data_IF_926737156689
#
_entry.id   IF_926737156689
#
_cell.length_a   1.000
_cell.length_b   1.000
_cell.length_c   1.000
_cell.angle_alpha   90.00
_cell.angle_beta   90.00
_cell.angle_gamma   90.00
#
_symmetry.space_group_name_H-M   'P 1'
#
loop_
_entity.id
_entity.type
_entity.pdbx_description
1 polymer ?
#
# COMPACT_ATOMS: atom_id res chain seq x y z
N UNK A 1 31.41 -34.52 11.17
CA UNK A 1 30.90 -34.11 12.43
C UNK A 1 31.42 -32.70 12.60
N UNK A 2 29.96 -32.01 12.91
CA UNK A 2 29.66 -30.72 13.70
C UNK A 2 30.49 -29.44 13.10
N UNK A 3 29.48 -28.53 12.36
CA UNK A 3 28.37 -27.98 13.26
C UNK A 3 28.47 -26.53 13.38
N UNK A 4 27.07 -25.69 12.35
CA UNK A 4 27.79 -24.02 12.66
C UNK A 4 26.30 -23.71 11.93
N UNK A 5 25.43 -23.87 11.96
CA UNK A 5 24.36 -22.64 11.25
C UNK A 5 23.88 -21.84 12.04
N UNK A 6 24.76 -20.92 12.29
CA UNK A 6 24.22 -19.41 12.99
C UNK A 6 22.91 -18.51 11.85
N UNK A 7 21.95 -19.52 12.56
CA UNK A 7 20.31 -18.10 12.43
C UNK A 7 20.73 -17.14 13.32
N UNK A 8 20.99 -16.16 13.13
CA UNK A 8 20.73 -15.22 14.20
C UNK A 8 19.63 -14.66 14.20
N UNK A 9 18.34 -14.39 14.76
CA UNK A 9 17.80 -13.53 14.60
C UNK A 9 18.59 -11.95 14.83
N UNK A 10 18.55 -11.02 13.28
CA UNK A 10 19.05 -9.77 14.16
C UNK A 10 17.54 -9.09 14.02
N UNK A 11 18.15 -8.09 15.13
CA UNK A 11 17.01 -6.92 15.05
C UNK A 11 18.03 -5.60 15.25
N UNK A 12 17.53 -4.80 14.93
CA UNK A 12 17.92 -3.18 15.09
C UNK A 12 19.16 -2.90 13.96
N UNK A 13 18.30 -3.01 13.15
CA UNK A 13 19.03 -1.51 11.83
C UNK A 13 17.99 -0.68 11.42
N UNK A 14 18.39 0.29 10.59
CA UNK A 14 17.07 1.27 10.04
C UNK A 14 16.85 0.46 8.54
N UNK A 15 16.84 -0.55 8.37
CA UNK A 15 16.64 -1.42 7.64
C UNK A 15 16.98 -2.73 7.22
N UNK A 16 16.47 -3.41 6.66
CA UNK A 16 16.31 -5.12 6.75
C UNK A 16 16.77 -5.61 5.34
N UNK A 17 17.41 -5.99 4.65
CA UNK A 17 17.37 -7.03 3.26
C UNK A 17 16.89 -8.59 3.26
N UNK A 18 16.46 -8.61 2.46
CA UNK A 18 16.23 -10.40 2.55
C UNK A 18 16.62 -10.50 0.72
N UNK A 19 16.95 -11.62 0.54
CA UNK A 19 17.09 -12.42 -0.85
C UNK A 19 16.82 -14.01 -0.96
N UNK A 20 16.13 -14.15 -1.96
CA UNK A 20 16.02 -15.76 -1.99
C UNK A 20 15.95 -15.80 -3.71
N UNK A 21 16.46 -16.72 -4.08
CA UNK A 21 16.33 -17.30 -5.59
C UNK A 21 16.29 -16.23 -6.82
N UNK A 22 16.93 -14.78 -6.70
CA UNK A 22 17.07 -13.90 -7.96
C UNK A 22 16.38 -12.92 -7.53
N UNK A 23 15.38 -13.15 -6.41
CA UNK A 23 14.65 -12.01 -5.53
C UNK A 23 15.41 -11.32 -4.68
N UNK A 24 15.18 -9.89 -4.70
CA UNK A 24 16.05 -9.29 -3.38
C UNK A 24 14.69 -8.21 -2.75
N UNK A 25 14.47 -7.75 -1.55
CA UNK A 25 13.47 -6.64 -0.99
C UNK A 25 14.50 -5.89 0.20
N UNK A 26 14.24 -4.85 0.12
CA UNK A 26 14.66 -4.08 1.72
C UNK A 26 13.45 -3.42 1.97
N UNK A 27 13.29 -3.86 3.20
CA UNK A 27 12.42 -3.06 4.30
C UNK A 27 13.03 -1.71 5.30
N UNK A 28 12.08 -0.70 5.40
CA UNK A 28 13.33 0.13 6.52
C UNK A 28 12.10 0.20 7.80
N UNK A 29 12.81 0.38 8.68
CA UNK A 29 12.08 1.09 10.29
C UNK A 29 11.57 2.11 9.73
N UNK A 30 11.61 2.96 8.80
CA UNK A 30 10.72 4.12 8.89
C UNK A 30 9.43 3.77 8.10
N UNK A 31 8.56 3.63 8.62
CA UNK A 31 6.78 3.79 7.91
C UNK A 31 6.79 2.40 7.67
N UNK A 32 7.92 0.99 7.94
CA UNK A 32 7.73 -0.35 8.04
C UNK A 32 7.82 -0.63 5.85
N UNK A 33 8.51 0.61 5.59
CA UNK A 33 8.24 0.91 3.80
C UNK A 33 9.06 -0.26 3.49
N UNK A 34 8.63 -0.77 2.35
CA UNK A 34 9.28 -1.66 0.97
C UNK A 34 9.79 -0.71 0.44
N UNK A 35 10.98 -0.49 0.37
CA UNK A 35 11.72 0.62 -0.18
C UNK A 35 12.76 0.03 -1.51
N UNK A 36 12.41 -1.46 -1.77
CA UNK A 36 12.98 -2.09 -2.74
C UNK A 36 12.57 -3.39 -3.13
N UNK A 37 11.96 -3.52 -3.89
CA UNK A 37 11.87 -4.98 -4.51
C UNK A 37 12.06 -5.66 -5.94
N UNK A 38 13.06 -6.23 -5.94
CA UNK A 38 13.99 -6.72 -7.66
C UNK A 38 13.87 -8.28 -7.78
N UNK A 39 13.35 -8.52 -9.17
CA UNK A 39 13.71 -9.50 -9.46
C UNK A 39 14.38 -9.57 -10.69
N UNK A 40 15.44 -10.82 -10.68
CA UNK A 40 17.09 -10.87 -11.80
C UNK A 40 17.50 -9.40 -12.14
N UNK A 41 17.48 -8.88 -10.94
CA UNK A 41 17.89 -7.52 -11.52
C UNK A 41 16.78 -6.39 -11.91
N UNK A 42 16.31 -6.84 -12.10
CA UNK A 42 14.56 -5.93 -12.53
C UNK A 42 14.00 -5.10 -11.49
N UNK A 43 13.79 -4.04 -11.25
CA UNK A 43 13.41 -3.18 -10.41
C UNK A 43 11.21 -3.84 -10.58
N UNK A 44 10.34 -4.18 -9.34
CA UNK A 44 9.31 -4.51 -9.19
C UNK A 44 8.31 -3.21 -9.11
N UNK A 45 9.13 -2.46 -8.19
CA UNK A 45 8.87 -1.27 -6.80
C UNK A 45 9.88 -0.09 -7.96
N UNK A 46 9.26 1.06 -7.94
CA UNK A 46 10.54 2.43 -7.88
C UNK A 46 11.24 2.38 -6.13
N UNK A 47 12.59 2.29 -6.84
CA UNK A 47 13.82 2.22 -5.55
C UNK A 47 13.34 3.65 -4.80
N UNK A 48 13.87 3.92 -3.42
CA UNK A 48 14.03 5.51 -3.65
C UNK A 48 15.44 5.33 -2.47
N UNK A 49 16.68 6.25 -2.26
CA UNK A 49 17.26 6.15 -1.78
C UNK A 49 17.53 5.66 0.14
N UNK A 50 18.79 4.95 -0.11
CA UNK A 50 18.87 4.56 1.73
C UNK A 50 18.58 5.63 2.83
N UNK A 51 17.97 5.31 3.98
CA UNK A 51 18.12 6.58 4.54
C UNK A 51 16.95 7.92 4.36
N UNK A 52 16.46 8.19 3.19
CA UNK A 52 15.70 9.20 3.00
C UNK A 52 14.20 8.80 3.56
N UNK A 53 13.32 9.81 4.00
CA UNK A 53 12.17 9.47 4.40
C UNK A 53 11.47 9.27 3.21
N UNK A 54 10.33 8.80 3.36
CA UNK A 54 9.05 7.47 2.33
C UNK A 54 8.99 9.43 1.25
N UNK A 55 9.76 9.24 0.13
CA UNK A 55 8.80 10.55 -0.74
C UNK A 55 7.54 9.71 -1.45
N UNK A 56 6.48 10.73 -1.62
CA UNK A 56 5.62 9.93 -2.28
C UNK A 56 4.91 8.63 -1.83
N UNK A 57 4.91 8.40 -0.49
CA UNK A 57 4.45 7.46 0.21
C UNK A 57 5.43 5.85 -0.34
N UNK A 58 6.52 6.08 -1.07
CA UNK A 58 6.89 4.98 -1.57
C UNK A 58 6.94 3.61 -0.53
N UNK A 59 6.07 2.50 -0.63
CA UNK A 59 5.89 1.51 -0.13
C UNK A 59 5.74 1.62 1.61
N UNK A 60 5.23 2.56 1.89
CA UNK A 60 4.56 2.48 3.07
C UNK A 60 3.01 2.21 3.31
N UNK A 61 2.96 1.36 4.62
CA UNK A 61 1.77 1.47 5.22
C UNK A 61 0.69 2.40 5.40
N UNK A 62 -0.32 2.28 5.12
CA UNK A 62 -1.59 3.78 5.50
C UNK A 62 -2.54 3.25 6.69
N UNK A 63 -2.42 3.62 8.23
CA UNK A 63 -3.28 2.63 8.89
C UNK A 63 -3.13 4.37 9.95
N UNK A 64 -3.87 3.94 11.01
CA UNK A 64 -5.00 2.81 10.84
C UNK A 64 -6.27 3.64 9.85
N UNK A 65 -6.19 4.81 8.80
CA UNK A 65 -7.01 4.78 7.87
C UNK A 65 -6.02 4.82 6.64
N UNK A 66 -6.26 4.24 5.09
CA UNK A 66 -5.94 4.49 3.97
C UNK A 66 -6.64 5.90 3.47
N UNK A 67 -5.71 6.47 2.36
CA UNK A 67 -6.46 7.64 1.82
C UNK A 67 -6.87 8.99 3.24
N UNK A 68 -7.59 10.17 2.24
CA UNK A 68 -7.96 10.65 2.94
C UNK A 68 -9.35 10.89 4.19
N UNK A 69 -9.46 11.45 4.80
CA UNK A 69 -10.02 11.86 5.75
C UNK A 69 -10.86 13.40 6.01
N UNK A 70 -11.99 13.51 5.87
CA UNK A 70 -12.14 15.21 5.74
C UNK A 70 -12.13 15.64 7.05
N UNK A 71 -11.40 16.93 7.15
CA UNK A 71 -11.25 17.72 7.93
C UNK A 71 -10.30 16.95 9.09
N UNK A 72 -9.80 15.93 8.84
CA UNK A 72 -9.32 15.44 10.09
C UNK A 72 -10.60 14.54 11.07
N UNK A 73 -11.78 14.39 10.71
CA UNK A 73 -12.51 14.24 11.64
C UNK A 73 -13.67 12.98 11.65
N UNK A 74 -13.87 12.52 13.19
CA UNK A 74 -14.49 11.17 12.82
C UNK A 74 -15.58 11.19 13.93
N UNK A 75 -15.94 10.63 14.00
CA UNK A 75 -16.99 9.74 14.66
C UNK A 75 -17.14 8.76 15.29
N UNK A 76 -16.65 8.07 15.92
CA UNK A 76 -16.78 6.57 16.53
C UNK A 76 -17.57 6.63 18.17
N UNK A 77 -18.20 5.45 17.94
CA UNK A 77 -19.23 5.53 19.06
C UNK A 77 -19.68 6.67 19.89
N UNK A 78 -20.04 7.21 19.41
CA UNK A 78 -21.02 8.18 19.31
C UNK A 78 -19.43 9.79 20.17
N UNK A 79 -18.26 9.24 20.43
CA UNK A 79 -17.55 10.46 20.52
C UNK A 79 -16.58 10.62 19.25
N UNK A 80 -16.72 12.07 19.08
CA UNK A 80 -15.86 13.18 18.40
C UNK A 80 -14.60 12.94 18.51
N UNK A 81 -13.37 12.77 17.36
CA UNK A 81 -12.09 12.37 17.29
C UNK A 81 -11.92 13.23 16.28
N UNK A 82 -10.41 13.74 16.56
CA UNK A 82 -9.49 14.99 15.56
C UNK A 82 -8.81 14.88 15.47
N UNK A 83 -7.62 14.55 14.03
CA UNK A 83 -6.52 14.09 13.67
C UNK A 83 -5.86 15.43 13.63
N UNK A 84 -4.38 15.55 13.16
CA UNK A 84 -3.91 16.83 12.24
C UNK A 84 -4.08 16.57 10.98
N UNK A 85 -4.45 17.96 10.37
CA UNK A 85 -4.48 17.69 8.99
C UNK A 85 -3.44 17.97 8.18
N UNK A 86 -2.89 17.06 6.89
CA UNK A 86 -1.65 17.63 6.59
C UNK A 86 -1.66 17.57 5.19
N UNK A 87 -2.43 17.60 4.68
CA UNK A 87 -2.94 17.82 3.08
C UNK A 87 -3.77 19.41 3.24
N UNK A 88 -3.12 20.42 3.71
CA UNK A 88 -3.68 21.28 4.09
C UNK A 88 -4.54 22.19 2.92
N UNK A 89 -4.27 21.96 1.95
CA UNK A 89 -4.55 22.72 0.39
C UNK A 89 -6.15 22.32 0.31
N UNK A 90 -6.35 20.74 0.41
CA UNK A 90 -8.00 20.39 0.50
C UNK A 90 -8.69 19.87 1.77
N UNK A 91 -7.77 20.17 2.69
CA UNK A 91 -8.62 20.20 4.40
C UNK A 91 -8.94 18.89 4.19
N UNK A 92 -7.52 18.06 4.58
CA UNK A 92 -7.77 16.49 4.60
C UNK A 92 -6.65 16.60 5.30
N UNK A 93 -6.96 15.00 6.49
CA UNK A 93 -5.51 13.98 7.23
C UNK A 93 -5.74 12.53 6.28
N UNK A 94 -4.06 12.78 5.53
CA UNK A 94 -3.85 11.79 4.72
C UNK A 94 -2.96 10.72 5.49
N UNK A 95 -3.65 9.49 4.67
CA UNK A 95 -2.59 8.11 4.80
C UNK A 95 -2.52 7.77 6.79
N UNK A 96 -3.05 8.16 7.31
CA UNK A 96 -2.98 7.45 9.08
C UNK A 96 -1.51 7.83 9.64
N UNK A 97 -1.26 7.59 10.61
CA UNK A 97 0.19 7.74 11.26
C UNK A 97 1.49 6.77 11.14
N UNK A 98 1.02 5.36 10.58
CA UNK A 98 1.70 4.59 10.51
C UNK A 98 3.42 4.73 9.34
N UNK A 99 2.74 5.54 8.62
CA UNK A 99 4.32 6.10 7.73
C UNK A 99 4.69 6.74 8.17
N UNK A 100 4.94 7.78 9.45
CA UNK A 100 5.95 9.03 9.76
C UNK A 100 6.32 7.66 11.08
N UNK A 101 5.91 6.88 11.51
CA UNK A 101 6.15 5.99 12.72
C UNK A 101 7.79 5.01 12.47
N UNK A 102 8.63 4.83 13.59
CA UNK A 102 9.28 3.89 13.60
C UNK A 102 8.88 2.69 13.86
N UNK A 103 8.60 1.93 12.95
CA UNK A 103 8.85 0.12 13.03
C UNK A 103 9.85 -0.91 13.99
N UNK A 104 9.77 -2.02 14.55
CA UNK A 104 10.70 -2.78 14.81
C UNK A 104 10.81 -3.99 13.84
N UNK A 105 11.71 -3.80 13.09
CA UNK A 105 12.22 -4.76 12.19
C UNK A 105 13.10 -6.24 12.75
N UNK A 106 12.23 -7.49 11.89
CA UNK A 106 12.56 -8.35 12.51
C UNK A 106 12.90 -9.38 11.00
N UNK A 107 14.17 -10.32 11.28
CA UNK A 107 14.12 -11.59 10.69
C UNK A 107 14.12 -12.80 10.44
N UNK A 108 13.66 -13.87 9.82
CA UNK A 108 13.62 -15.48 10.02
C UNK A 108 14.29 -15.83 9.19
N UNK A 109 15.28 -15.09 8.33
CA UNK A 109 15.85 -15.82 7.10
C UNK A 109 14.69 -15.99 5.71
N UNK A 110 13.66 -16.29 6.35
CA UNK A 110 12.55 -17.07 5.16
C UNK A 110 11.73 -15.47 4.68
N UNK A 111 11.88 -14.60 5.77
CA UNK A 111 10.74 -13.46 5.45
C UNK A 111 11.36 -12.39 6.18
N UNK A 112 11.14 -10.76 5.72
CA UNK A 112 11.31 -9.56 7.32
C UNK A 112 9.33 -9.41 7.88
N UNK A 113 9.70 -8.96 9.20
CA UNK A 113 8.46 -8.67 9.51
C UNK A 113 8.71 -7.28 10.12
N UNK A 114 7.97 -6.11 9.85
CA UNK A 114 8.03 -4.73 10.71
C UNK A 114 7.31 -4.91 11.78
N UNK A 115 6.87 -4.31 12.42
CA UNK A 115 6.01 -4.23 13.93
C UNK A 115 6.09 -2.63 14.22
N UNK A 116 4.55 -2.25 14.37
CA UNK A 116 4.68 -0.96 15.44
C UNK A 116 3.53 -1.28 16.32
N UNK A 117 3.65 -0.47 17.51
CA UNK A 117 2.18 -0.38 18.51
C UNK A 117 1.65 1.22 17.88
N UNK A 118 0.29 1.31 17.54
CA UNK A 118 -0.37 2.57 17.82
C UNK A 118 -0.74 2.67 19.32
N UNK A 119 -0.42 3.37 20.12
CA UNK A 119 -0.93 3.47 21.34
C UNK A 119 -1.60 4.78 21.96
N UNK A 120 -2.60 5.01 21.90
CA UNK A 120 -3.01 6.23 22.03
C UNK A 120 -2.70 8.01 21.54
N UNK A 121 -2.45 7.52 20.83
CA UNK A 121 -2.41 8.95 19.78
C UNK A 121 -2.93 10.26 19.40
N UNK A 122 -2.95 11.59 19.45
CA UNK A 122 -3.39 12.15 19.31
C UNK A 122 -4.55 11.92 18.02
N UNK A 123 -6.22 12.44 19.10
CA UNK A 123 -7.03 12.25 17.84
C UNK A 123 -6.98 10.67 17.23
N UNK A 124 -6.31 9.64 17.46
CA UNK A 124 -6.57 8.61 17.89
C UNK A 124 -6.72 7.73 19.23
N UNK A 125 -7.29 7.50 19.98
CA UNK A 125 -7.02 6.95 21.39
C UNK A 125 -7.17 5.10 22.04
N UNK A 126 -6.91 4.87 20.25
CA UNK A 126 -7.05 3.40 20.89
C UNK A 126 -5.75 2.85 20.24
N UNK A 127 -5.51 1.77 20.85
CA UNK A 127 -4.54 1.10 20.47
C UNK A 127 -4.24 -0.50 19.77
N UNK A 128 -3.44 -0.45 18.94
CA UNK A 128 -3.28 -1.41 17.84
C UNK A 128 -1.71 -1.39 17.97
N UNK A 129 -1.78 -2.74 17.09
CA UNK A 129 -0.49 -3.44 17.20
C UNK A 129 -0.58 -4.27 15.76
N UNK A 130 -0.13 -3.39 15.38
CA UNK A 130 0.29 -3.68 13.48
C UNK A 130 1.43 -4.62 12.89
N UNK A 131 1.80 -5.41 12.29
CA UNK A 131 2.15 -6.47 12.33
C UNK A 131 2.87 -6.62 10.94
N UNK A 132 3.76 -6.30 9.75
CA UNK A 132 3.47 -6.68 8.69
C UNK A 132 4.90 -7.32 8.03
N UNK A 133 4.51 -8.91 7.46
CA UNK A 133 5.54 -9.85 6.80
C UNK A 133 5.56 -9.91 6.13
N UNK A 134 6.32 -9.59 5.16
CA UNK A 134 7.37 -9.57 3.88
C UNK A 134 7.78 -10.93 4.30
N UNK A 135 7.84 -12.17 2.77
CA UNK A 135 7.81 -13.26 2.30
C UNK A 135 7.87 -13.14 1.02
N UNK A 136 9.55 -13.83 0.85
CA UNK A 136 9.73 -14.28 -0.38
C UNK A 136 9.01 -15.64 -1.23
N UNK A 137 8.48 -16.28 -2.72
CA UNK A 137 8.04 -17.35 -2.81
C UNK A 137 8.31 -17.48 -4.13
N UNK A 138 7.92 -18.58 -4.86
CA UNK A 138 8.39 -19.03 -6.08
C UNK A 138 7.10 -18.20 -6.79
N UNK A 139 5.88 -17.27 -6.71
CA UNK A 139 5.16 -16.38 -7.26
C UNK A 139 5.42 -14.86 -6.83
N UNK A 140 6.73 -15.01 -6.57
CA UNK A 140 6.84 -12.89 -6.22
C UNK A 140 7.48 -13.33 -4.24
N UNK A 141 7.02 -11.93 -4.19
CA UNK A 141 6.64 -11.29 -2.70
C UNK A 141 5.33 -11.37 -2.73
N UNK A 142 5.31 -11.86 -1.46
CA UNK A 142 3.71 -12.21 -0.46
C UNK A 142 3.63 -11.01 0.69
N UNK A 143 2.91 -10.56 1.02
CA UNK A 143 3.18 -9.23 1.91
C UNK A 143 1.55 -9.55 3.23
N UNK A 144 1.69 -9.77 3.87
CA UNK A 144 0.45 -9.99 5.10
C UNK A 144 0.85 -9.30 6.72
N UNK A 145 -0.53 -8.16 6.09
CA UNK A 145 -0.72 -7.18 7.57
C UNK A 145 -1.85 -7.81 8.57
N UNK A 146 -1.26 -7.56 9.96
CA UNK A 146 -2.29 -7.95 10.77
C UNK A 146 -2.43 -7.62 11.64
N UNK A 147 -3.22 -6.86 11.91
CA UNK A 147 -3.84 -5.56 13.14
C UNK A 147 -4.55 -6.49 13.80
N UNK A 148 -3.81 -5.89 15.07
CA UNK A 148 -4.47 -6.57 16.95
C UNK A 148 -4.84 -5.52 17.50
N UNK A 149 -5.94 -5.11 18.04
CA UNK A 149 -6.60 -4.58 19.26
C UNK A 149 -5.92 -4.93 20.10
N UNK A 150 -5.09 -4.34 20.93
CA UNK A 150 -4.82 -4.46 22.39
C UNK A 150 -5.47 -3.17 23.23
N UNK A 151 -6.21 -2.66 22.93
CA UNK A 151 -6.82 -1.61 24.11
C UNK A 151 -7.98 -2.49 24.57
N UNK A 152 -8.78 -1.48 25.23
CA UNK A 152 -10.27 -1.98 26.11
C UNK A 152 -11.45 -2.15 25.25
N UNK A 153 -11.66 -0.90 24.63
CA UNK A 153 -12.70 -0.89 23.41
C UNK A 153 -12.90 -1.24 22.41
N UNK A 154 -13.87 -0.91 21.55
CA UNK A 154 -13.37 -1.25 20.19
C UNK A 154 -12.76 -0.38 19.31
N UNK A 155 -11.89 -0.20 18.56
CA UNK A 155 -11.46 0.48 17.38
C UNK A 155 -11.64 0.42 16.23
N UNK A 156 -11.74 1.60 15.50
CA UNK A 156 -12.06 1.36 14.24
C UNK A 156 -10.77 1.82 13.22
N UNK A 157 -11.00 0.78 11.99
CA UNK A 157 -9.39 0.88 11.52
C UNK A 157 -9.75 0.17 9.77
N UNK A 158 -8.68 0.97 9.18
CA UNK A 158 -8.73 0.75 7.40
C UNK A 158 -7.09 0.75 7.67
N UNK A 159 -7.04 -0.16 6.49
CA UNK A 159 -5.40 -0.37 5.96
C UNK A 159 -5.37 0.26 4.52
N UNK A 160 -4.13 0.68 3.99
CA UNK A 160 -3.77 0.22 2.87
C UNK A 160 -1.99 0.38 2.66
N UNK A 161 -1.67 0.47 1.13
CA UNK A 161 -0.10 0.43 0.90
C UNK A 161 0.30 0.75 -0.26
N UNK A 162 1.01 1.60 -0.50
CA UNK A 162 1.60 2.57 -1.45
C UNK A 162 2.60 1.60 -2.06
N UNK A 163 2.85 0.81 -2.96
CA UNK A 163 3.35 0.27 -4.12
C UNK A 163 3.48 1.33 -5.16
N UNK A 164 4.92 1.25 -5.73
CA UNK A 164 4.98 2.06 -6.68
C UNK A 164 5.64 1.29 -8.29
N UNK A 165 4.43 0.89 -8.61
CA UNK A 165 4.89 -0.48 -10.22
C UNK A 165 6.41 0.63 -10.33
N UNK A 166 7.07 -0.01 -11.30
CA UNK A 166 8.44 0.66 -11.69
C UNK A 166 8.31 0.10 -13.24
N UNK A 167 8.54 0.97 -14.46
CA UNK A 167 8.44 0.75 -15.74
C UNK A 167 9.91 0.34 -16.07
N UNK A 168 10.58 -0.07 -15.21
CA UNK A 168 12.22 -0.45 -15.34
C UNK A 168 13.37 0.73 -15.72
N UNK A 169 13.58 0.91 -16.64
CA UNK A 169 14.50 1.78 -17.54
C UNK A 169 14.02 2.76 -18.18
N UNK A 170 12.89 1.83 -18.69
CA UNK A 170 11.68 2.59 -19.71
C UNK A 170 11.00 3.91 -18.83
N UNK A 171 10.37 4.48 -19.72
CA UNK A 171 9.03 5.49 -19.49
C UNK A 171 8.12 4.81 -18.88
N UNK A 172 7.63 5.48 -18.01
CA UNK A 172 5.90 5.18 -17.62
C UNK A 172 4.78 4.98 -18.56
N UNK A 173 5.01 6.27 -19.14
CA UNK A 173 4.13 6.65 -20.21
C UNK A 173 3.97 5.64 -21.77
N UNK A 174 5.15 5.02 -21.91
CA UNK A 174 5.35 3.93 -22.64
C UNK A 174 4.57 2.40 -22.27
N UNK A 175 4.66 2.49 -20.79
CA UNK A 175 3.99 1.00 -20.55
C UNK A 175 2.24 1.14 -20.75
N UNK A 176 1.84 -0.11 -20.49
CA UNK A 176 0.13 -0.40 -20.73
C UNK A 176 -0.18 -0.85 -18.77
N UNK A 177 -0.62 -0.03 -18.94
CA UNK A 177 -1.72 -0.32 -17.50
C UNK A 177 -2.88 -1.38 -17.46
N UNK A 178 -2.93 -1.84 -16.86
CA UNK A 178 -4.66 -2.74 -16.67
C UNK A 178 -5.07 -2.80 -14.65
N UNK A 179 -5.92 -2.83 -14.73
CA UNK A 179 -6.66 -2.78 -13.21
C UNK A 179 -8.11 -3.53 -13.36
N UNK A 180 -7.71 -4.37 -12.74
CA UNK A 180 -9.16 -5.70 -12.30
C UNK A 180 -9.89 -4.92 -10.92
N UNK A 181 -10.53 -4.02 -11.58
CA UNK A 181 -11.90 -3.35 -10.85
C UNK A 181 -13.18 -3.12 -12.21
N UNK A 182 -14.45 -3.32 -10.95
CA UNK A 182 -15.33 -3.17 -12.38
C UNK A 182 -16.16 -1.39 -11.75
N UNK A 183 -15.44 -0.55 -10.10
CA UNK A 183 -16.19 0.49 -10.22
C UNK A 183 -15.18 1.97 -10.03
N UNK A 184 -15.84 2.94 -10.23
CA UNK A 184 -14.98 4.04 -10.03
C UNK A 184 -15.58 4.72 -8.81
N UNK A 185 -14.23 4.98 -7.67
CA UNK A 185 -14.49 6.42 -7.02
C UNK A 185 -14.76 7.83 -7.55
N UNK A 186 -16.03 7.90 -8.15
CA UNK A 186 -16.22 9.77 -8.37
C UNK A 186 -15.64 11.01 -6.96
N UNK A 187 -14.87 11.51 -6.92
CA UNK A 187 -14.49 12.38 -6.11
C UNK A 187 -14.72 13.72 -6.29
N UNK A 188 -15.06 14.36 -4.97
CA UNK A 188 -14.93 16.22 -5.13
C UNK A 188 -13.86 16.35 -5.18
N UNK A 189 -13.46 18.12 -5.19
CA UNK A 189 -12.49 19.10 -5.88
C UNK A 189 -11.39 18.64 -4.79
N UNK A 190 -11.84 18.15 -3.49
CA UNK A 190 -11.09 18.07 -1.95
C UNK A 190 -10.77 16.58 -2.46
N UNK A 191 -10.71 15.63 -3.50
CA UNK A 191 -10.69 14.59 -3.66
C UNK A 191 -11.25 13.35 -2.36
N UNK A 192 -12.03 13.57 -2.19
CA UNK A 192 -13.31 13.10 -0.92
C UNK A 192 -14.47 12.60 -1.68
N UNK A 193 -14.73 11.09 -1.44
CA UNK A 193 -15.77 10.19 -2.07
C UNK A 193 -16.93 11.00 -2.54
N UNK A 194 -17.58 11.43 -3.57
CA UNK A 194 -18.99 12.11 -3.98
C UNK A 194 -19.91 10.55 -4.07
N UNK A 195 -19.41 9.17 -4.50
CA UNK A 195 -19.93 8.02 -4.88
C UNK A 195 -19.11 7.07 -5.24
N UNK A 196 -19.97 5.90 -5.57
CA UNK A 196 -19.08 4.69 -6.44
C UNK A 196 -20.14 4.83 -8.01
N UNK A 197 -19.61 5.09 -8.92
CA UNK A 197 -20.27 4.82 -10.40
C UNK A 197 -19.53 3.78 -11.10
N UNK A 198 -20.53 3.24 -12.52
CA UNK A 198 -19.45 2.83 -13.49
C UNK A 198 -18.45 3.89 -13.74
N UNK A 199 -17.24 2.39 -14.01
CA UNK A 199 -15.86 3.20 -14.76
C UNK A 199 -16.30 4.23 -15.77
N UNK A 200 -16.04 5.48 -16.07
CA UNK A 200 -16.05 6.19 -17.01
C UNK A 200 -14.79 5.48 -18.16
N UNK A 201 -15.26 5.23 -19.74
CA UNK A 201 -14.80 4.82 -20.33
C UNK A 201 -13.09 5.05 -20.96
N UNK A 202 -12.63 6.50 -20.10
CA UNK A 202 -11.48 7.36 -20.17
C UNK A 202 -10.43 6.24 -19.30
N UNK A 203 -11.23 5.97 -18.18
CA UNK A 203 -10.46 5.43 -17.22
C UNK A 203 -10.44 3.97 -17.06
N UNK A 204 -11.44 3.22 -17.82
CA UNK A 204 -11.69 1.77 -17.95
C UNK A 204 -10.23 1.22 -18.79
N UNK A 205 -9.32 0.78 -17.49
CA UNK A 205 -8.51 -0.05 -17.86
C UNK A 205 -8.71 -1.83 -17.57
N UNK A 206 -9.57 -2.39 -17.56
CA UNK A 206 -10.52 -3.53 -17.04
C UNK A 206 -10.59 -4.80 -18.13
N UNK A 207 -11.01 -3.48 -19.20
CA UNK A 207 -11.06 -4.66 -20.64
C UNK A 207 -9.90 -5.05 -21.63
N UNK A 208 -9.49 -3.98 -21.32
CA UNK A 208 -7.84 -4.59 -22.49
C UNK A 208 -6.93 -3.57 -21.63
N UNK A 209 -5.69 -4.22 -21.57
CA UNK A 209 -4.39 -2.60 -21.04
C UNK A 209 -4.30 -1.73 -22.33
N UNK A 210 -4.16 -0.86 -21.79
CA UNK A 210 -4.23 0.94 -22.11
C UNK A 210 -2.47 1.58 -21.78
N UNK A 211 -2.35 2.36 -22.85
CA UNK A 211 -1.26 3.24 -22.71
C UNK A 211 -1.37 3.75 -21.27
N UNK A 212 -0.18 3.98 -20.33
CA UNK A 212 -0.61 5.34 -19.41
C UNK A 212 -0.18 6.20 -20.26
N UNK A 213 0.78 6.78 -21.24
CA UNK A 213 0.39 7.69 -21.87
C UNK A 213 0.47 8.96 -21.29
N UNK A 214 0.20 9.84 -21.77
CA UNK A 214 -0.35 11.60 -21.02
C UNK A 214 -1.08 11.87 -20.15
N UNK A 215 -1.84 10.41 -19.56
CA UNK A 215 -3.17 10.04 -18.41
C UNK A 215 -2.21 10.81 -17.18
N UNK A 216 -3.11 11.66 -16.12
CA UNK A 216 -2.71 11.91 -14.99
C UNK A 216 -3.59 11.18 -13.81
N UNK A 217 -3.83 10.17 -13.14
CA UNK A 217 -4.40 9.14 -12.55
C UNK A 217 -4.34 9.61 -11.01
N UNK A 218 -5.21 9.92 -10.33
CA UNK A 218 -5.30 9.80 -8.68
C UNK A 218 -6.53 9.54 -8.18
N UNK A 219 -6.94 8.30 -9.28
CA UNK A 219 -8.35 7.72 -8.92
C UNK A 219 -8.26 6.86 -8.35
N UNK A 220 -9.73 6.41 -6.94
CA UNK A 220 -10.46 5.40 -6.59
C UNK A 220 -10.59 4.77 -7.15
N UNK A 221 -10.29 3.37 -7.39
CA UNK A 221 -11.32 2.16 -8.09
C UNK A 221 -11.84 1.14 -6.80
N UNK A 222 -13.45 0.79 -7.07
CA UNK A 222 -14.11 0.19 -6.08
C UNK A 222 -14.49 -1.34 -6.84
N UNK A 223 -14.89 -2.08 -5.97
CA UNK A 223 -15.59 -3.42 -6.58
C UNK A 223 -14.29 -4.06 -7.37
N UNK A 224 -13.30 -4.44 -6.99
CA UNK A 224 -12.30 -5.20 -7.15
C UNK A 224 -12.97 -6.85 -7.72
N UNK A 225 -12.21 -7.07 -8.78
CA UNK A 225 -12.57 -7.87 -9.88
C UNK A 225 -11.55 -8.99 -9.54
N UNK A 226 -11.93 -10.47 -9.50
CA UNK A 226 -11.19 -11.59 -8.81
C UNK A 226 -11.51 -12.51 -9.79
N UNK A 227 -9.60 -13.18 -10.16
CA UNK A 227 -9.67 -14.58 -10.97
C UNK A 227 -9.99 -15.42 -9.70
N UNK A 228 -10.08 -16.80 -10.87
CA UNK A 228 -10.40 -18.12 -9.79
C UNK A 228 -9.54 -18.25 -8.60
N UNK A 229 -8.24 -17.77 -8.85
CA UNK A 229 -6.66 -17.80 -7.43
C UNK A 229 -7.97 -16.72 -6.35
N UNK A 230 -8.92 -16.17 -6.78
CA UNK A 230 -8.87 -15.04 -5.30
C UNK A 230 -8.60 -13.88 -5.30
N UNK A 231 -7.67 -13.18 -7.10
CA UNK A 231 -6.59 -12.27 -6.61
C UNK A 231 -7.28 -11.33 -7.38
N UNK A 232 -7.29 -10.01 -7.24
CA UNK A 232 -7.44 -8.95 -8.35
C UNK A 232 -5.65 -7.83 -8.37
N UNK A 233 -5.99 -7.92 -9.52
CA UNK A 233 -4.41 -6.92 -9.73
C UNK A 233 -4.48 -5.82 -10.51
N UNK A 234 -3.63 -4.85 -10.52
CA UNK A 234 -3.05 -4.20 -11.06
C UNK A 234 -1.61 -4.46 -11.97
N UNK A 235 -1.90 -4.14 -13.35
CA UNK A 235 -0.20 -4.75 -14.29
C UNK A 235 0.39 -3.34 -14.72
N UNK A 236 1.62 -3.35 -14.50
CA UNK A 236 2.38 -2.38 -15.28
C UNK A 236 3.38 -3.12 -16.32
N UNK A 237 2.42 -3.19 -18.07
CA UNK A 237 3.50 -4.20 -18.47
C UNK A 237 4.44 -2.63 -19.64
N UNK A 238 5.48 -3.37 -19.46
CA UNK A 238 6.88 -2.38 -20.05
C UNK A 238 7.34 -2.65 -21.14
N UNK A 239 7.83 -1.76 -21.97
CA UNK A 239 8.51 -2.01 -23.47
C UNK A 239 9.62 -3.29 -23.23
N UNK A 240 10.09 -3.33 -22.20
CA UNK A 240 10.99 -4.40 -22.17
C UNK A 240 10.37 -5.71 -21.97
N UNK A 241 9.15 -5.82 -22.29
CA UNK A 241 8.58 -7.11 -22.27
C UNK A 241 8.54 -8.17 -20.51
N UNK A 242 8.69 -7.21 -19.95
CA UNK A 242 8.57 -7.57 -18.27
C UNK A 242 6.88 -6.73 -17.81
N UNK A 243 6.28 -7.39 -17.02
CA UNK A 243 5.40 -6.74 -16.43
C UNK A 243 5.41 -6.63 -14.80
N UNK A 244 5.44 -5.45 -14.15
CA UNK A 244 5.29 -5.08 -12.57
C UNK A 244 3.87 -5.53 -12.31
N UNK A 245 3.65 -6.39 -11.18
CA UNK A 245 1.95 -6.13 -10.65
C UNK A 245 2.25 -6.47 -9.67
N UNK A 246 0.98 -5.38 -9.08
CA UNK A 246 0.33 -6.25 -7.53
C UNK A 246 -0.98 -6.78 -7.77
N UNK A 247 -0.87 -7.66 -6.70
CA UNK A 247 -2.32 -8.48 -6.33
C UNK A 247 -3.01 -7.80 -5.19
N UNK A 248 -4.01 -8.32 -5.14
CA UNK A 248 -4.84 -8.28 -3.31
C UNK A 248 -5.62 -9.04 -3.31
N UNK A 249 -6.19 -9.52 -2.25
CA UNK A 249 -7.23 -10.61 -1.59
C UNK A 249 -8.24 -9.61 -0.92
N UNK A 250 -9.75 -10.21 -1.02
CA UNK A 250 -10.72 -10.02 0.06
C UNK A 250 -10.11 -9.34 1.47
N UNK A 251 -10.41 -8.76 2.58
CA UNK A 251 -11.12 -7.57 2.05
C UNK A 251 -10.31 -6.33 1.36
N UNK A 252 -9.07 -6.28 1.23
CA UNK A 252 -8.63 -5.53 0.32
C UNK A 252 -9.48 -4.69 -1.43
N UNK A 253 -10.84 -4.70 -1.10
CA UNK A 253 -11.42 -4.32 -2.08
C UNK A 253 -11.19 -3.20 -2.91
N UNK A 254 -10.45 -2.34 -2.71
CA UNK A 254 -10.44 -0.72 -3.72
C UNK A 254 -8.98 -0.64 -3.84
N UNK A 255 -8.79 -0.15 -4.83
CA UNK A 255 -7.46 0.43 -5.72
C UNK A 255 -7.65 1.57 -5.40
N UNK A 256 -6.15 2.33 -4.88
CA UNK A 256 -5.88 3.71 -5.80
C UNK A 256 -4.65 3.55 -6.99
N UNK A 257 -4.99 4.25 -7.80
CA UNK A 257 -3.80 4.36 -9.19
C UNK A 257 -3.46 5.84 -9.30
N UNK A 258 -2.62 6.17 -8.92
CA UNK A 258 -1.80 7.09 -8.89
C UNK A 258 -0.46 7.17 -9.99
N UNK A 259 -0.58 8.00 -10.98
CA UNK A 259 0.81 8.22 -11.59
C UNK A 259 1.72 9.45 -11.27
N UNK A 260 2.11 9.76 -10.45
CA UNK A 260 3.06 10.79 -9.46
C UNK A 260 3.31 11.99 -10.42
N UNK A 261 2.56 12.70 -10.73
CA UNK A 261 2.35 13.27 -11.27
C UNK A 261 2.42 14.80 -10.48
N UNK A 262 3.29 14.91 -9.86
CA UNK A 262 3.66 15.56 -8.22
C UNK A 262 5.26 16.30 -8.56
N UNK A 263 5.47 17.36 -9.34
CA UNK A 263 6.45 18.38 -9.54
C UNK A 263 7.74 17.74 -8.18
N UNK A 264 6.97 18.18 -7.19
CA UNK A 264 7.77 18.50 -5.73
C UNK A 264 8.34 16.80 -5.88
N UNK A 265 8.32 15.99 -5.92
CA UNK A 265 8.53 14.57 -5.92
C UNK A 265 10.51 14.55 -6.83
N UNK A 266 10.42 15.52 -8.00
CA UNK A 266 11.71 15.79 -8.66
C UNK A 266 12.22 14.55 -9.82
N UNK A 267 13.11 13.74 -9.40
CA UNK A 267 13.57 12.72 -10.53
C UNK A 267 12.16 11.70 -9.88
N UNK A 268 11.87 11.62 -8.83
CA UNK A 268 10.50 10.30 -8.93
C UNK A 268 8.87 11.04 -9.51
N UNK A 269 8.89 12.14 -9.96
CA UNK A 269 7.82 12.95 -10.85
C UNK A 269 7.56 11.55 -12.05
N UNK A 270 6.68 11.09 -12.10
CA UNK A 270 5.99 10.16 -13.11
C UNK A 270 7.16 9.08 -13.38
N UNK A 271 7.29 8.26 -11.96
CA UNK A 271 9.14 7.16 -12.11
C UNK A 271 7.74 5.68 -12.15
N UNK A 272 6.57 5.64 -11.87
CA UNK A 272 6.09 4.56 -11.89
C UNK A 272 4.77 5.03 -11.52
N UNK A 273 4.27 4.06 -11.57
CA UNK A 273 2.38 3.58 -10.85
C UNK A 273 2.07 3.12 -9.53
N UNK A 274 1.76 4.16 -8.68
CA UNK A 274 1.24 3.56 -7.62
C UNK A 274 -0.01 2.53 -7.66
N UNK A 275 -0.05 1.16 -7.00
CA UNK A 275 -1.40 0.20 -7.21
C UNK A 275 -1.70 0.30 -5.62
N UNK A 276 -2.36 0.64 -5.02
CA UNK A 276 -2.27 0.69 -3.77
C UNK A 276 -3.53 -0.24 -3.49
N UNK A 277 -3.57 -1.31 -2.84
CA UNK A 277 -4.42 -1.76 -2.14
C UNK A 277 -5.02 -1.62 -0.98
N UNK A 278 -6.64 -1.24 -1.01
CA UNK A 278 -6.77 -0.54 0.34
C UNK A 278 -8.19 -1.57 0.69
N UNK A 279 -8.34 -1.35 1.76
CA UNK A 279 -9.39 -1.99 3.00
C UNK A 279 -10.60 -1.55 2.73
N UNK A 280 -10.86 -0.13 2.47
CA UNK A 280 -11.65 1.15 2.57
C UNK A 280 -11.36 2.06 1.72
N UNK A 281 -12.67 2.79 0.97
CA UNK A 281 -12.42 3.61 0.42
C UNK A 281 -11.58 5.09 0.75
N UNK A 282 -11.05 6.09 0.52
CA UNK A 282 -11.28 7.12 0.86
C UNK A 282 -12.03 7.62 2.19
N UNK A 283 -12.11 8.29 3.16
CA UNK A 283 -13.26 8.79 3.89
C UNK A 283 -13.23 8.14 4.86
N UNK A 284 -13.24 6.66 5.11
CA UNK A 284 -14.18 5.35 5.50
C UNK A 284 -13.68 5.33 7.14
N UNK A 285 -13.37 6.29 7.88
CA UNK A 285 -13.11 6.68 9.32
C UNK A 285 -14.27 7.51 10.02
N UNK A 286 -14.65 8.60 8.90
CA UNK A 286 -16.04 9.32 9.09
C UNK A 286 -17.14 9.00 8.33
N UNK A 287 -17.08 7.84 7.14
CA UNK A 287 -18.29 7.19 6.71
C UNK A 287 -18.64 6.13 7.33
N UNK A 288 -18.12 5.54 7.79
CA UNK A 288 -17.89 3.88 8.37
C UNK A 288 -17.76 2.84 6.86
N UNK A 289 -17.77 3.70 5.82
CA UNK A 289 -17.83 2.57 4.77
C UNK A 289 -16.45 1.67 4.52
N UNK A 290 -16.62 0.29 4.28
CA UNK A 290 -16.15 -1.07 4.63
C UNK A 290 -14.96 -0.62 5.73
N UNK A 291 -15.38 0.16 6.80
CA UNK A 291 -14.47 0.34 8.24
C UNK A 291 -14.56 -1.11 8.79
N UNK A 292 -13.56 -1.07 9.25
CA UNK A 292 -13.51 -2.67 10.18
C UNK A 292 -13.59 -2.08 11.14
N UNK A 293 -14.63 -2.71 11.98
CA UNK A 293 -14.58 -2.48 13.66
C UNK A 293 -13.70 -3.57 14.42
N UNK A 294 -12.55 -3.40 15.26
CA UNK A 294 -11.45 -4.38 15.70
C UNK A 294 -12.14 -4.47 17.02
N UNK A 295 -12.83 -5.50 17.75
CA UNK A 295 -12.93 -5.40 19.02
C UNK A 295 -11.96 -6.07 20.32
N UNK A 296 -11.53 -5.65 21.18
CA UNK A 296 -10.58 -5.79 22.12
C UNK A 296 -10.12 -7.74 22.11
N UNK A 297 -8.73 -7.23 22.04
CA UNK A 297 -8.03 -8.84 21.64
C UNK A 297 -8.01 -9.41 20.40
N UNK A 298 -9.19 -8.62 19.13
CA UNK A 298 -9.38 -9.34 18.25
C UNK A 298 -8.22 -8.66 17.03
N UNK A 299 -7.87 -10.01 16.09
CA UNK A 299 -6.99 -9.78 15.36
C UNK A 299 -7.99 -9.50 13.67
N UNK A 300 -7.66 -8.82 12.44
CA UNK A 300 -7.92 -8.61 11.08
C UNK A 300 -7.03 -8.77 10.37
N UNK A 301 -6.58 -9.82 9.40
CA UNK A 301 -5.28 -9.82 8.55
C UNK A 301 -5.68 -9.84 7.53
N UNK A 302 -5.12 -9.48 7.00
CA UNK A 302 -5.00 -8.56 5.00
C UNK A 302 -3.76 -9.44 4.29
N UNK A 303 -4.36 -9.65 3.14
CA UNK A 303 -3.05 -9.97 2.32
C UNK A 303 -2.97 -9.55 1.04
N UNK A 304 -1.45 -9.05 -0.09
CA UNK A 304 -1.72 -8.72 -0.98
C UNK A 304 0.00 -9.42 -1.48
N UNK A 305 0.34 -8.56 -3.00
CA UNK A 305 1.86 -8.92 -3.27
C UNK A 305 2.45 -8.52 -4.55
N UNK A 306 3.38 -8.91 -4.62
CA UNK A 306 3.95 -7.82 -6.06
C UNK A 306 4.74 -9.34 -6.81
N UNK A 307 4.78 -8.85 -7.79
CA UNK A 307 5.52 -10.42 -9.16
C UNK A 307 5.87 -9.42 -9.56
N UNK A 308 7.24 -9.99 -10.62
CA UNK A 308 7.44 -9.48 -12.09
C UNK A 308 7.59 -11.19 -13.33
N UNK A 309 6.54 -10.47 -14.26
CA UNK A 309 6.02 -11.60 -15.21
C UNK A 309 6.50 -10.96 -16.45
N UNK A 310 7.13 -12.22 -17.18
CA UNK A 310 6.89 -11.80 -18.49
C UNK A 310 5.52 -11.07 -19.54
N UNK A 311 5.51 -10.43 -20.51
CA UNK A 311 4.32 -10.04 -20.68
C UNK A 311 3.66 -11.32 -22.00
N UNK A 312 2.33 -11.22 -21.86
CA UNK A 312 1.81 -12.57 -22.87
C UNK A 312 1.47 -11.54 -23.52
#
# INVERSE_FOLDING_TARGET
MNGGRGTGAGTSGDELALTREGQSIVVTASGGALRSYRVGGRDVVVPFAPGAPTPGMHGAVLAPWPNRLDGGRYVFDGVEHRVPVNEPGRDNANHGFTHELRWRLASDGASVTASVLLDGLPGYPFTIRLEVRYALGPDGLTITATATNRGRTDAPFGIGFHPWLSPGAERVDDCLLSVDAAAWVETDDRLLPAGVRPVPPELDYSTRPRPVGAARLDDGFAEAVRGQDGRSWVRLASPDGLTAAAWSRAPLDFWQVCTGDFPDLGPLERAGVAAEPMSCPANALASGDHLMRLHPGRSRTVSWGLCLNEVR
#
